data_IF_849361252651
#
_entry.id   IF_849361252651
#
_cell.length_a   1.000
_cell.length_b   1.000
_cell.length_c   1.000
_cell.angle_alpha   90.00
_cell.angle_beta   90.00
_cell.angle_gamma   90.00
#
_symmetry.space_group_name_H-M   'P 1'
#
loop_
_entity.id
_entity.type
_entity.pdbx_description
1 polymer ?
#
# COMPACT_ATOMS: atom_id res chain seq x y z
N UNK A 1 -0.93 9.77 -14.56
CA UNK A 1 -1.86 9.21 -14.08
C UNK A 1 -2.11 9.91 -13.13
N UNK A 2 -3.60 10.79 -12.43
CA UNK A 2 -4.16 11.35 -11.11
C UNK A 2 -4.70 10.10 -10.66
N UNK A 3 -4.37 9.15 -9.72
CA UNK A 3 -5.23 8.40 -9.13
C UNK A 3 -5.86 8.75 -7.71
N UNK A 4 -6.62 8.60 -7.65
CA UNK A 4 -7.79 9.37 -6.90
C UNK A 4 -8.76 8.25 -6.10
N UNK A 5 -9.71 8.69 -5.01
CA UNK A 5 -10.74 7.60 -4.53
C UNK A 5 -10.04 6.46 -4.22
N UNK A 6 -11.19 5.03 -3.65
CA UNK A 6 -10.85 4.08 -3.07
C UNK A 6 -10.27 2.72 -3.77
N UNK A 7 -9.35 2.45 -3.32
CA UNK A 7 -8.26 0.87 -3.54
C UNK A 7 -8.51 0.12 -2.63
N UNK A 8 -8.12 -1.54 -3.42
CA UNK A 8 -7.77 -2.22 -2.11
C UNK A 8 -6.49 -2.67 -2.07
N UNK A 9 -5.90 -2.33 -0.87
CA UNK A 9 -4.68 -4.13 -0.83
C UNK A 9 -4.74 -4.80 -0.08
N UNK A 10 -4.03 -5.95 -1.18
CA UNK A 10 -4.40 -7.22 -1.17
C UNK A 10 -3.60 -8.03 -1.15
N UNK A 11 -2.96 -9.29 -0.16
CA UNK A 11 -2.27 -10.69 -0.51
C UNK A 11 -2.88 -11.64 -1.14
N UNK A 12 -4.67 -12.06 -0.67
CA UNK A 12 -5.12 -12.56 -1.45
C UNK A 12 -5.27 -12.61 -2.99
N UNK A 13 -5.11 -11.01 -3.66
CA UNK A 13 -4.71 -10.38 -5.07
C UNK A 13 -3.33 -11.30 -5.62
N UNK A 14 -2.69 -11.40 -5.16
CA UNK A 14 -0.94 -11.95 -5.38
C UNK A 14 -1.09 -13.47 -5.13
N UNK A 15 -1.57 -13.89 -4.02
CA UNK A 15 -1.25 -15.89 -3.82
C UNK A 15 -2.52 -16.52 -3.99
N UNK A 16 -3.70 -16.16 -4.43
CA UNK A 16 -4.71 -16.73 -4.60
C UNK A 16 -4.55 -17.53 -5.66
N UNK A 17 -5.74 -18.74 -5.68
CA UNK A 17 -5.97 -19.22 -7.11
C UNK A 17 -6.08 -18.47 -8.31
N UNK A 18 -5.64 -18.77 -9.47
CA UNK A 18 -5.69 -17.66 -10.36
C UNK A 18 -6.60 -17.32 -11.25
N UNK A 19 -7.68 -18.18 -11.38
CA UNK A 19 -9.18 -18.12 -11.81
C UNK A 19 -10.31 -16.74 -10.99
N UNK A 20 -9.83 -17.60 -9.00
CA UNK A 20 -10.63 -16.76 -8.48
C UNK A 20 -9.78 -15.68 -8.09
N UNK A 21 -8.28 -15.26 -8.62
CA UNK A 21 -8.16 -13.89 -8.47
C UNK A 21 -8.49 -12.75 -9.57
N UNK A 22 -8.82 -13.84 -10.64
CA UNK A 22 -9.11 -12.94 -11.65
C UNK A 22 -10.26 -12.46 -11.89
N UNK A 23 -11.10 -13.37 -11.59
CA UNK A 23 -12.93 -12.62 -10.59
C UNK A 23 -13.18 -12.09 -9.76
N UNK A 24 -11.92 -12.14 -8.72
CA UNK A 24 -11.76 -11.20 -7.75
C UNK A 24 -11.89 -9.58 -8.29
N UNK A 25 -10.28 -9.58 -8.98
CA UNK A 25 -10.59 -8.57 -9.26
C UNK A 25 -11.62 -7.22 -10.28
N UNK A 26 -11.88 -8.50 -11.38
CA UNK A 26 -13.19 -7.96 -11.79
C UNK A 26 -14.36 -7.75 -11.21
N UNK A 27 -14.41 -8.12 -10.33
CA UNK A 27 -15.63 -7.55 -8.96
C UNK A 27 -15.04 -6.92 -8.53
N UNK A 28 -13.59 -6.37 -8.08
CA UNK A 28 -13.34 -4.85 -7.30
C UNK A 28 -13.95 -3.90 -8.51
N UNK A 29 -13.36 -3.89 -9.77
CA UNK A 29 -13.61 -3.03 -10.90
C UNK A 29 -14.93 -2.71 -10.55
N UNK A 30 -16.21 -3.67 -10.93
CA UNK A 30 -17.42 -3.44 -11.22
C UNK A 30 -18.12 -2.86 -9.80
N UNK A 31 -17.29 -3.31 -8.52
CA UNK A 31 -18.15 -2.14 -7.43
C UNK A 31 -17.00 -0.72 -7.00
N UNK A 32 -16.14 -0.35 -8.14
CA UNK A 32 -16.09 0.52 -8.07
C UNK A 32 -14.43 0.97 -7.78
N UNK A 33 -14.06 0.16 -6.77
CA UNK A 33 -12.92 0.39 -6.59
C UNK A 33 -11.45 0.53 -7.43
N UNK A 34 -11.11 1.73 -7.39
CA UNK A 34 -9.87 2.30 -8.60
C UNK A 34 -8.83 1.84 -8.67
N UNK A 35 -8.26 0.95 -7.59
CA UNK A 35 -7.50 0.33 -7.72
C UNK A 35 -6.83 -0.95 -7.37
N UNK A 36 -5.95 -1.65 -7.34
CA UNK A 36 -5.95 -2.76 -7.33
C UNK A 36 -4.05 -2.96 -6.97
N UNK A 37 -3.46 -3.03 -5.02
CA UNK A 37 -2.81 -2.94 -4.61
C UNK A 37 -2.26 -4.47 -4.31
N UNK A 38 -1.25 -4.87 -4.89
CA UNK A 38 -0.59 -6.37 -4.15
C UNK A 38 0.81 -6.45 -3.62
N UNK A 39 1.35 -7.16 -2.58
CA UNK A 39 2.41 -7.23 -2.20
C UNK A 39 3.48 -7.76 -2.87
N UNK A 40 4.79 -7.93 -2.55
CA UNK A 40 5.71 -8.34 -3.33
C UNK A 40 6.47 -9.11 -2.50
N UNK A 41 6.46 -10.49 -1.48
CA UNK A 41 7.07 -11.14 -0.23
C UNK A 41 7.51 -12.48 -1.02
N UNK A 42 7.51 -12.38 -2.22
CA UNK A 42 8.22 -13.58 -3.33
C UNK A 42 7.31 -14.67 -3.68
N UNK A 43 7.47 -15.03 -4.93
CA UNK A 43 7.33 -15.72 -6.26
C UNK A 43 7.32 -14.31 -7.35
N UNK A 44 6.53 -14.65 -8.54
CA UNK A 44 7.21 -14.04 -9.59
C UNK A 44 5.28 -13.13 -9.68
N UNK A 45 5.95 -11.81 -9.56
CA UNK A 45 5.20 -10.44 -8.79
C UNK A 45 4.71 -9.92 -10.22
N UNK A 46 5.52 -10.31 -11.25
CA UNK A 46 5.28 -9.72 -13.26
C UNK A 46 3.77 -10.49 -13.42
N UNK A 47 3.88 -12.08 -13.11
CA UNK A 47 2.66 -12.93 -13.82
C UNK A 47 1.78 -12.11 -12.63
N UNK A 48 1.51 -12.36 -11.55
CA UNK A 48 0.15 -11.65 -10.95
C UNK A 48 -0.27 -10.40 -11.43
N UNK A 49 0.64 -9.64 -11.73
CA UNK A 49 0.44 -7.64 -12.41
C UNK A 49 -0.05 -8.19 -13.74
N UNK A 50 0.36 -9.24 -14.25
CA UNK A 50 -0.22 -9.39 -15.84
C UNK A 50 -1.59 -9.92 -15.63
N UNK A 51 -1.72 -10.97 -14.72
CA UNK A 51 -3.59 -11.65 -14.57
C UNK A 51 -3.99 -10.59 -14.11
N UNK A 52 -4.09 -9.78 -13.05
CA UNK A 52 -4.71 -8.38 -13.20
C UNK A 52 -5.07 -7.51 -14.40
N UNK A 53 -3.84 -7.29 -14.47
CA UNK A 53 -4.46 -6.55 -15.81
C UNK A 53 -5.02 -7.02 -17.00
N UNK A 54 -5.48 -8.45 -17.49
CA UNK A 54 -5.88 -8.78 -18.47
C UNK A 54 -7.16 -8.98 -18.03
N UNK A 55 -7.30 -9.09 -16.30
CA UNK A 55 -8.95 -9.13 -15.52
C UNK A 55 -9.71 -8.21 -15.60
N UNK A 56 -8.97 -7.22 -15.81
CA UNK A 56 -9.50 -5.55 -15.48
C UNK A 56 -9.07 -4.63 -16.98
N UNK A 57 -10.40 -3.80 -16.88
CA UNK A 57 -10.45 -2.52 -18.13
C UNK A 57 -9.96 -1.41 -18.06
N UNK A 58 -10.20 -1.15 -16.48
CA UNK A 58 -9.91 0.39 -16.53
C UNK A 58 -9.42 1.03 -14.68
N UNK A 59 -9.13 -0.03 -13.98
CA UNK A 59 -8.75 -0.24 -12.72
C UNK A 59 -7.06 -0.34 -13.00
N UNK A 60 -6.58 0.63 -11.82
CA UNK A 60 -5.00 0.65 -11.54
C UNK A 60 -4.85 -0.64 -11.16
N UNK A 61 -3.94 -1.43 -11.35
CA UNK A 61 -2.87 -2.42 -11.19
C UNK A 61 -1.35 -1.61 -10.38
N UNK A 62 -1.43 -1.60 -8.87
CA UNK A 62 -0.47 -1.62 -8.44
C UNK A 62 0.61 -2.37 -7.81
N UNK A 63 2.00 -2.07 -7.03
CA UNK A 63 2.71 -2.71 -6.26
C UNK A 63 2.37 -1.71 -4.75
N UNK A 64 2.00 -2.72 -3.88
CA UNK A 64 2.22 -2.19 -2.70
C UNK A 64 2.91 -2.87 -1.40
N UNK A 65 4.22 -2.98 -1.86
CA UNK A 65 5.95 -2.75 -2.73
C UNK A 65 6.21 -3.88 -3.26
N UNK A 66 6.62 -3.46 -4.75
CA UNK A 66 7.96 -3.93 -5.27
C UNK A 66 9.15 -3.95 -4.29
N UNK A 67 9.92 -5.22 -4.23
CA UNK A 67 10.66 -4.93 -3.04
C UNK A 67 12.28 -4.86 -4.08
N UNK A 68 13.17 -3.58 -3.95
CA UNK A 68 14.20 -3.43 -4.62
C UNK A 68 15.06 -4.56 -4.97
N UNK A 69 14.82 -5.48 -3.40
CA UNK A 69 16.39 -6.33 -3.17
C UNK A 69 16.45 -8.21 -4.02
N UNK A 70 14.72 -7.99 -4.55
CA UNK A 70 14.09 -9.07 -5.33
C UNK A 70 14.32 -9.02 -7.03
N UNK A 71 13.84 -7.86 -7.06
CA UNK A 71 14.10 -7.56 -8.55
C UNK A 71 14.93 -6.02 -8.90
N UNK A 72 15.59 -6.67 -9.92
CA UNK A 72 16.83 -5.40 -10.58
C UNK A 72 15.77 -4.54 -11.16
N UNK A 73 16.77 -3.03 -11.34
CA UNK A 73 15.91 -1.95 -12.33
C UNK A 73 15.88 -2.45 -13.83
N UNK A 74 16.58 -3.43 -14.38
CA UNK A 74 16.67 -3.54 -15.89
C UNK A 74 16.14 -4.83 -15.68
N UNK A 75 15.02 -5.67 -14.41
CA UNK A 75 14.13 -6.48 -15.07
C UNK A 75 13.28 -6.12 -15.07
N UNK A 76 12.63 -4.86 -13.72
CA UNK A 76 11.40 -4.06 -14.20
C UNK A 76 11.42 -3.55 -15.55
N UNK A 77 11.97 -2.76 -16.06
CA UNK A 77 12.32 -2.06 -17.05
C UNK A 77 12.00 -3.08 -18.30
N UNK A 78 12.76 -3.90 -18.92
CA UNK A 78 12.41 -5.04 -19.46
C UNK A 78 10.76 -5.49 -19.45
N UNK A 79 10.12 -5.79 -18.37
CA UNK A 79 8.67 -6.05 -18.29
C UNK A 79 8.14 -4.85 -18.87
N UNK A 80 8.12 -3.75 -17.77
CA UNK A 80 7.63 -2.39 -18.06
C UNK A 80 7.24 -1.98 -20.07
N UNK A 81 8.40 -2.64 -20.43
CA UNK A 81 8.34 -1.84 -22.12
C UNK A 81 8.08 -3.16 -22.37
N UNK A 82 7.51 -4.49 -22.13
CA UNK A 82 7.12 -5.83 -22.84
C UNK A 82 5.27 -5.38 -22.92
N UNK A 83 4.92 -4.39 -22.21
CA UNK A 83 3.72 -4.22 -21.51
C UNK A 83 3.38 -3.63 -22.99
N UNK A 84 1.61 -3.82 -22.99
CA UNK A 84 0.73 -3.01 -24.05
C UNK A 84 0.72 -1.44 -23.68
N UNK A 85 0.53 -0.67 -23.92
CA UNK A 85 0.27 0.45 -23.65
C UNK A 85 -0.87 1.22 -23.03
N UNK A 86 -1.73 0.11 -23.25
CA UNK A 86 -3.32 0.03 -22.55
C UNK A 86 -3.21 -0.37 -21.08
N UNK A 87 -2.13 -1.20 -20.96
CA UNK A 87 -2.09 -1.97 -19.42
C UNK A 87 -0.62 -0.64 -18.91
N UNK A 88 0.27 -0.49 -19.47
CA UNK A 88 1.47 0.62 -18.96
C UNK A 88 0.71 1.86 -18.19
N UNK A 89 -0.44 2.32 -19.27
CA UNK A 89 -1.58 3.56 -18.64
C UNK A 89 -2.37 3.50 -17.09
N UNK A 90 -2.46 2.25 -16.98
CA UNK A 90 -2.77 1.60 -15.73
C UNK A 90 -1.91 1.34 -14.62
N UNK A 91 -0.75 0.87 -14.61
CA UNK A 91 0.45 0.45 -14.11
C UNK A 91 0.99 1.40 -13.04
N UNK A 92 1.12 1.16 -11.55
CA UNK A 92 1.86 1.82 -10.77
C UNK A 92 2.77 1.09 -9.91
N UNK A 93 3.42 1.29 -10.09
CA UNK A 93 5.01 0.48 -9.33
C UNK A 93 5.40 0.96 -8.18
N UNK A 94 4.78 1.02 -6.93
CA UNK A 94 4.78 1.21 -5.47
C UNK A 94 6.38 0.33 -5.46
N UNK A 95 7.42 1.37 -5.03
CA UNK A 95 8.57 0.78 -4.77
C UNK A 95 9.27 0.91 -3.48
N UNK A 96 9.46 -0.01 -2.75
CA UNK A 96 10.18 0.02 -1.63
C UNK A 96 11.59 -0.79 -1.36
N UNK A 97 12.21 -0.34 -0.12
CA UNK A 97 13.88 -1.00 0.36
C UNK A 97 13.24 -1.62 1.17
N UNK A 98 11.98 -2.74 1.37
CA UNK A 98 12.05 -3.39 2.32
C UNK A 98 12.55 -3.31 3.92
N UNK A 99 12.84 -4.07 4.41
CA UNK A 99 13.48 -4.13 6.22
C UNK A 99 14.10 -4.72 6.17
N UNK A 100 15.38 -4.05 6.74
CA UNK A 100 16.40 -4.70 7.86
C UNK A 100 16.85 -6.08 8.22
N UNK A 101 15.60 -6.33 9.07
CA UNK A 101 15.43 -7.88 9.40
C UNK A 101 14.95 -8.71 8.25
N UNK A 102 14.39 -8.18 7.57
CA UNK A 102 14.64 -9.39 6.40
C UNK A 102 15.42 -9.57 5.07
N UNK A 103 15.84 -8.38 5.02
CA UNK A 103 17.25 -8.33 4.33
C UNK A 103 18.50 -8.67 4.82
N UNK A 104 18.60 -8.63 5.77
CA UNK A 104 19.84 -9.00 6.27
C UNK A 104 21.18 -7.99 6.03
N UNK A 105 22.21 -8.82 5.85
CA UNK A 105 23.42 -7.78 6.02
C UNK A 105 23.67 -7.18 4.15
N UNK A 106 22.41 -6.72 3.51
CA UNK A 106 22.56 -6.38 2.49
C UNK A 106 22.01 -5.14 2.70
N UNK A 107 21.34 -5.31 3.41
CA UNK A 107 20.38 -3.70 4.13
C UNK A 107 21.51 -2.55 4.26
N UNK A 108 21.73 -2.06 3.24
CA UNK A 108 22.78 -0.82 3.70
C UNK A 108 22.00 0.50 2.90
N UNK A 109 22.48 1.74 3.59
CA UNK A 109 22.19 2.99 2.34
C UNK A 109 20.80 2.52 1.77
N UNK A 110 19.67 2.94 2.54
CA UNK A 110 18.40 2.68 1.85
C UNK A 110 17.97 3.52 0.97
N UNK A 111 17.81 4.96 1.31
CA UNK A 111 17.98 6.35 0.59
C UNK A 111 18.75 6.10 -0.83
N UNK A 112 20.06 5.50 -0.58
CA UNK A 112 20.68 5.51 -1.40
C UNK A 112 21.07 4.51 -2.82
N UNK A 113 20.52 3.59 -2.10
CA UNK A 113 20.17 2.48 -2.83
C UNK A 113 18.45 2.47 -3.60
N UNK A 114 17.77 3.20 -3.27
CA UNK A 114 16.41 3.90 -4.00
C UNK A 114 16.38 4.68 -4.70
N UNK A 115 18.10 5.54 -5.16
CA UNK A 115 18.10 6.89 -5.67
C UNK A 115 18.82 5.93 -6.92
N UNK A 116 19.84 5.42 -6.94
CA UNK A 116 20.53 4.45 -7.48
C UNK A 116 19.12 3.76 -8.61
N UNK A 117 18.75 2.77 -7.89
CA UNK A 117 17.66 2.10 -8.16
C UNK A 117 16.91 3.03 -9.54
N UNK A 118 16.11 4.55 -9.19
CA UNK A 118 15.42 5.50 -9.60
C UNK A 118 16.02 5.70 -10.69
N UNK A 119 17.58 5.58 -10.68
CA UNK A 119 18.17 6.09 -12.21
C UNK A 119 18.48 5.17 -13.43
N UNK A 120 18.45 4.03 -12.65
CA UNK A 120 18.53 2.85 -13.30
C UNK A 120 17.35 2.70 -14.10
N UNK A 121 15.76 3.11 -13.39
CA UNK A 121 14.45 3.13 -13.77
C UNK A 121 14.00 4.39 -14.51
N UNK A 122 15.04 5.27 -14.64
CA UNK A 122 15.13 6.62 -15.45
C UNK A 122 15.61 5.80 -16.76
N UNK A 123 16.85 5.60 -16.91
CA UNK A 123 17.90 4.88 -17.68
C UNK A 123 16.59 3.54 -19.03
N UNK A 124 15.68 3.12 -18.25
CA UNK A 124 15.54 2.13 -18.81
C UNK A 124 13.93 2.36 -19.31
N UNK A 125 13.99 3.53 -19.14
CA UNK A 125 12.54 4.31 -20.06
C UNK A 125 11.02 4.30 -18.80
N UNK A 126 11.03 3.76 -17.67
CA UNK A 126 10.31 3.78 -16.67
C UNK A 126 9.69 4.79 -15.89
N UNK A 127 8.41 5.38 -16.87
CA UNK A 127 8.07 7.18 -16.01
C UNK A 127 7.85 7.35 -14.84
N UNK A 128 8.49 8.69 -14.56
CA UNK A 128 8.38 8.94 -13.03
C UNK A 128 6.93 8.89 -12.36
N UNK A 129 6.02 9.00 -13.34
CA UNK A 129 4.23 8.93 -13.54
C UNK A 129 4.28 7.94 -12.90
N UNK A 130 4.85 7.02 -13.67
CA UNK A 130 4.08 5.51 -13.13
C UNK A 130 4.95 4.39 -12.03
N UNK A 131 5.64 6.09 -10.61
CA UNK A 131 5.87 4.88 -10.02
C UNK A 131 5.65 5.99 -8.37
N UNK A 132 5.62 5.32 -7.22
CA UNK A 132 5.37 5.68 -6.18
C UNK A 132 6.68 5.07 -5.06
N UNK A 133 6.90 6.03 -4.02
CA UNK A 133 7.92 5.31 -2.88
C UNK A 133 7.05 5.10 -1.64
N UNK A 134 7.34 3.26 -1.49
CA UNK A 134 6.95 3.21 -0.08
C UNK A 134 7.82 4.65 0.79
N UNK A 135 7.30 5.10 1.69
CA UNK A 135 8.00 6.67 1.91
C UNK A 135 7.04 6.95 3.48
N UNK A 136 8.30 6.66 4.83
CA UNK A 136 7.46 6.96 5.80
C UNK A 136 8.56 8.16 6.85
N UNK A 137 9.63 8.01 6.62
CA UNK A 137 10.09 9.27 6.73
C UNK A 137 10.29 10.33 5.65
N UNK A 138 10.84 11.80 6.50
CA UNK A 138 10.88 13.26 5.28
C UNK A 138 11.53 12.82 4.70
N UNK A 139 12.99 12.36 4.40
CA UNK A 139 14.40 12.28 3.09
C UNK A 139 13.25 11.06 2.13
N UNK A 140 12.81 10.06 2.46
CA UNK A 140 11.81 9.34 1.51
C UNK A 140 10.85 10.28 0.87
N UNK A 141 10.29 10.85 1.91
CA UNK A 141 8.77 11.84 0.81
C UNK A 141 9.86 12.69 0.10
N UNK A 142 10.53 13.72 0.92
CA UNK A 142 11.12 14.20 -0.72
C UNK A 142 11.96 13.19 -1.48
N UNK A 143 12.37 12.37 -1.64
CA UNK A 143 12.79 11.99 -2.61
C UNK A 143 11.62 11.16 -3.98
N UNK A 144 10.58 10.62 -2.93
CA UNK A 144 9.14 10.95 -3.28
C UNK A 144 8.79 11.94 -4.52
N UNK A 145 8.61 12.68 -3.87
CA UNK A 145 8.15 13.88 -4.26
C UNK A 145 8.73 14.04 -5.50
N UNK A 146 10.17 14.66 -5.56
CA UNK A 146 11.11 14.89 -6.36
C UNK A 146 11.36 14.30 -7.49
N UNK A 147 11.52 12.46 -7.45
CA UNK A 147 11.79 11.46 -8.56
C UNK A 147 10.59 10.62 -9.19
N UNK A 148 9.35 10.94 -8.51
CA UNK A 148 8.40 9.51 -8.92
C UNK A 148 6.82 10.43 -9.02
N UNK A 149 5.66 10.01 -9.24
CA UNK A 149 4.37 9.98 -8.90
C UNK A 149 4.13 10.99 -7.29
N UNK A 150 5.08 10.23 -6.49
CA UNK A 150 4.60 10.62 -5.16
C UNK A 150 4.66 9.68 -4.29
N UNK A 151 4.05 9.60 -3.12
CA UNK A 151 4.41 8.12 -2.04
C UNK A 151 3.09 7.53 -1.54
N UNK A 152 3.82 6.00 -1.29
CA UNK A 152 2.35 5.42 -0.79
C UNK A 152 2.75 4.83 0.63
N UNK A 153 2.89 5.27 1.65
CA UNK A 153 2.41 5.22 3.06
C UNK A 153 1.70 3.89 3.50
N UNK A 154 2.24 3.09 4.46
CA UNK A 154 1.81 1.92 5.30
C UNK A 154 1.54 1.98 6.24
N UNK A 155 0.57 1.72 6.83
CA UNK A 155 0.54 1.16 8.17
C UNK A 155 0.83 2.97 9.02
N UNK A 156 -0.23 3.67 9.12
CA UNK A 156 0.24 5.04 9.52
C UNK A 156 -1.03 5.87 9.81
N UNK A 157 -0.69 6.69 11.02
CA UNK A 157 -1.91 7.05 11.35
C UNK A 157 -2.43 8.37 11.15
N UNK A 158 -3.67 9.17 11.26
CA UNK A 158 -3.99 10.31 10.30
C UNK A 158 -2.85 11.38 10.17
N UNK A 159 -2.30 11.68 11.45
CA UNK A 159 -1.23 12.32 11.39
C UNK A 159 -0.05 12.56 10.29
N UNK A 160 0.33 11.46 10.15
CA UNK A 160 1.36 10.94 9.53
C UNK A 160 0.61 11.36 7.60
N UNK A 161 -0.36 11.07 7.87
CA UNK A 161 -1.11 12.02 6.31
C UNK A 161 -0.75 13.08 6.23
N UNK A 162 -1.26 13.80 7.34
CA UNK A 162 -1.17 15.56 7.14
C UNK A 162 0.61 15.46 6.95
N UNK A 163 1.74 14.96 8.03
CA UNK A 163 2.97 15.47 7.37
C UNK A 163 3.30 14.77 6.21
N UNK A 164 2.70 13.61 5.62
CA UNK A 164 3.23 13.50 4.59
C UNK A 164 2.57 14.27 3.09
N UNK A 165 1.61 15.15 3.27
CA UNK A 165 0.92 15.90 2.31
C UNK A 165 1.71 17.30 2.00
N UNK A 166 2.17 17.54 3.75
CA UNK A 166 3.05 18.90 3.89
C UNK A 166 4.48 18.62 3.28
N UNK A 167 4.94 17.46 3.13
CA UNK A 167 6.51 16.96 2.68
C UNK A 167 6.33 17.11 1.10
N UNK A 168 5.42 16.45 0.47
CA UNK A 168 5.08 16.23 -0.70
C UNK A 168 4.78 17.35 -1.37
N UNK A 169 4.00 18.55 -0.93
CA UNK A 169 3.31 19.19 -1.76
C UNK A 169 1.55 19.05 -2.21
N UNK A 170 1.16 19.74 -2.96
CA UNK A 170 -0.28 19.99 -3.31
C UNK A 170 -0.28 18.96 -4.33
N UNK A 171 0.91 18.57 -5.30
CA UNK A 171 0.82 18.47 -6.87
C UNK A 171 1.00 16.39 -6.49
N UNK A 172 1.97 16.16 -5.90
CA UNK A 172 2.68 15.06 -5.58
C UNK A 172 1.21 13.68 -5.07
N UNK A 173 1.20 12.88 -5.51
CA UNK A 173 0.10 11.65 -5.32
C UNK A 173 0.73 11.11 -3.86
N UNK A 174 -0.52 11.17 -3.15
CA UNK A 174 -0.27 10.18 -1.88
C UNK A 174 -1.71 9.59 -1.48
N UNK A 175 -1.20 8.44 -1.59
CA UNK A 175 -1.71 6.88 -1.72
C UNK A 175 -1.86 5.92 -0.80
N UNK A 176 -1.93 6.78 0.53
CA UNK A 176 -1.78 5.74 1.96
C UNK A 176 -2.79 4.68 2.06
N UNK A 177 -2.18 3.91 2.87
CA UNK A 177 -2.71 2.62 2.85
C UNK A 177 -3.61 2.47 4.50
N UNK A 178 -4.68 1.86 4.43
CA UNK A 178 -5.41 1.57 5.89
C UNK A 178 -6.17 0.68 6.21
N UNK A 179 -5.44 -0.14 6.98
CA UNK A 179 -5.47 -1.32 7.88
C UNK A 179 -7.36 -1.15 8.44
N UNK A 180 -8.23 -1.93 7.34
CA UNK A 180 -9.88 -2.18 7.93
C UNK A 180 -10.16 -3.25 8.57
N UNK A 181 -11.04 -3.55 9.31
CA UNK A 181 -11.29 -4.39 10.41
C UNK A 181 -13.21 -4.56 10.20
N UNK A 182 -14.21 -4.95 9.74
CA UNK A 182 -15.60 -4.87 9.59
C UNK A 182 -15.66 -5.37 10.66
N UNK A 183 -16.60 -5.02 11.72
CA UNK A 183 -16.52 -5.86 13.35
C UNK A 183 -17.37 -4.57 13.70
N UNK A 184 -18.26 -4.89 15.00
CA UNK A 184 -18.76 -3.57 15.27
C UNK A 184 -18.24 -3.68 16.92
N UNK A 185 -18.09 -5.47 17.36
CA UNK A 185 -17.20 -5.59 18.65
C UNK A 185 -16.27 -5.31 18.84
N UNK A 186 -15.93 -4.27 19.63
CA UNK A 186 -14.29 -4.12 19.79
C UNK A 186 -13.43 -5.01 20.07
N UNK A 187 -13.46 -6.01 21.07
CA UNK A 187 -12.73 -7.03 21.29
C UNK A 187 -12.05 -7.86 20.61
N UNK A 188 -12.95 -8.27 19.19
CA UNK A 188 -13.29 -8.99 18.49
C UNK A 188 -12.14 -7.97 16.88
N UNK A 189 -12.35 -6.95 16.85
CA UNK A 189 -12.11 -6.27 15.83
C UNK A 189 -10.29 -5.85 16.72
N UNK A 190 -10.18 -5.52 17.76
CA UNK A 190 -8.98 -5.34 17.81
C UNK A 190 -8.01 -6.76 18.21
N UNK A 191 -8.35 -7.92 18.13
CA UNK A 191 -7.86 -8.86 17.95
C UNK A 191 -7.52 -9.30 17.01
N UNK A 192 -8.44 -9.33 15.94
CA UNK A 192 -8.08 -9.20 14.47
C UNK A 192 -6.61 -8.01 13.84
N UNK A 193 -6.97 -7.05 14.41
CA UNK A 193 -6.22 -5.80 14.07
C UNK A 193 -4.86 -6.46 14.85
N UNK A 194 -4.46 -6.44 15.70
CA UNK A 194 -3.32 -7.11 16.87
C UNK A 194 -2.45 -8.35 16.11
N UNK A 195 -3.82 -9.29 15.72
CA UNK A 195 -2.85 -10.33 14.45
C UNK A 195 -2.43 -9.82 13.43
N UNK A 196 -3.24 -8.64 12.71
CA UNK A 196 -2.39 -8.26 11.55
C UNK A 196 -1.23 -7.17 11.52
N UNK A 197 -1.58 -6.69 12.66
CA UNK A 197 -0.41 -5.80 13.38
C UNK A 197 1.08 -6.25 13.82
N UNK A 198 0.35 -7.36 14.64
CA UNK A 198 1.88 -8.11 15.70
C UNK A 198 3.54 -8.05 14.62
N UNK A 199 3.67 -8.63 13.02
CA UNK A 199 4.57 -8.56 12.49
C UNK A 199 5.38 -7.16 11.98
N UNK A 200 4.63 -6.01 12.72
CA UNK A 200 5.39 -4.85 11.99
C UNK A 200 5.92 -4.67 13.70
N UNK A 201 5.90 -4.86 14.96
CA UNK A 201 6.11 -4.22 15.96
C UNK A 201 7.99 -4.85 16.35
N UNK A 202 8.52 -5.35 15.44
CA UNK A 202 9.82 -5.96 15.39
C UNK A 202 10.56 -5.25 14.27
N UNK A 203 10.08 -4.18 13.56
CA UNK A 203 10.55 -4.02 12.18
C UNK A 203 10.50 -1.91 12.18
N UNK A 204 12.20 -1.68 12.45
CA UNK A 204 12.54 -0.36 12.83
C UNK A 204 11.96 0.72 12.08
N UNK A 205 11.61 0.46 11.07
CA UNK A 205 11.11 1.37 10.13
C UNK A 205 9.42 1.51 10.23
N UNK A 206 8.52 1.29 10.88
CA UNK A 206 6.99 1.09 11.52
C UNK A 206 7.41 1.40 12.94
N UNK A 207 8.09 0.96 13.86
CA UNK A 207 8.61 1.56 15.43
C UNK A 207 8.82 2.72 15.47
N UNK A 208 9.90 3.42 14.67
CA UNK A 208 10.43 4.42 14.85
C UNK A 208 9.58 5.41 14.12
N UNK A 209 8.86 5.18 13.31
CA UNK A 209 7.56 6.25 12.86
C UNK A 209 6.37 6.07 13.81
N UNK A 210 6.19 5.26 14.43
CA UNK A 210 5.21 5.27 15.83
C UNK A 210 5.65 6.56 16.46
N UNK A 211 6.78 6.18 17.43
CA UNK A 211 7.84 6.64 18.23
C UNK A 211 7.36 8.56 17.55
N UNK A 212 7.31 8.42 16.59
CA UNK A 212 7.67 9.94 16.18
C UNK A 212 6.10 10.95 16.56
N UNK A 213 4.99 9.91 16.59
CA UNK A 213 3.72 10.75 16.86
C UNK A 213 3.56 9.80 18.31
N UNK A 214 4.03 9.81 19.10
CA UNK A 214 4.02 10.04 20.42
C UNK A 214 3.47 8.50 21.35
N UNK A 215 3.49 7.16 20.34
CA UNK A 215 3.68 5.56 21.08
C UNK A 215 4.91 5.28 21.41
N UNK A 216 4.65 4.86 22.97
CA UNK A 216 5.63 4.53 23.29
C UNK A 216 6.00 2.91 23.40
N UNK A 217 7.11 2.45 23.60
CA UNK A 217 8.00 1.71 23.63
C UNK A 217 7.32 0.34 23.59
N UNK A 218 6.10 0.46 25.37
CA UNK A 218 5.12 -0.20 25.77
C UNK A 218 4.24 -0.40 24.81
N UNK A 219 3.63 0.71 24.42
CA UNK A 219 2.71 0.75 23.20
C UNK A 219 2.71 -0.20 22.19
N UNK A 220 3.67 0.14 21.85
CA UNK A 220 3.68 -0.61 20.42
C UNK A 220 4.62 -2.21 21.08
N UNK A 221 4.82 -2.24 21.65
CA UNK A 221 5.21 -3.77 22.33
C UNK A 221 3.64 -4.75 22.52
N UNK A 222 2.93 -3.87 23.00
CA UNK A 222 1.81 -4.52 23.92
C UNK A 222 1.07 -4.42 22.66
N UNK A 223 0.93 -3.94 21.66
CA UNK A 223 -0.36 -3.59 20.70
C UNK A 223 -1.20 -2.54 21.15
N UNK A 224 -1.06 -1.67 22.38
CA UNK A 224 -2.19 -1.12 23.14
C UNK A 224 -3.21 -0.60 22.04
N UNK A 225 -4.18 -0.64 23.12
CA UNK A 225 -5.80 -0.14 22.30
C UNK A 225 -5.41 0.99 21.34
N UNK A 226 -4.77 1.90 22.03
CA UNK A 226 -4.77 3.48 21.76
C UNK A 226 -3.56 3.45 20.23
N UNK A 227 -2.81 2.51 19.97
CA UNK A 227 -2.17 2.10 19.21
C UNK A 227 -3.43 1.71 17.87
N UNK A 228 -3.75 0.50 18.15
CA UNK A 228 -4.56 -0.11 17.32
C UNK A 228 -5.64 0.67 16.77
N UNK A 229 -6.73 1.20 17.54
CA UNK A 229 -7.86 2.36 17.01
C UNK A 229 -6.90 3.60 16.11
N UNK A 230 -5.67 4.23 16.30
CA UNK A 230 -5.25 5.31 15.51
C UNK A 230 -4.68 4.55 14.27
N UNK A 231 -4.28 3.23 13.59
CA UNK A 231 -3.62 2.37 13.16
C UNK A 231 -5.09 2.10 12.31
N UNK A 232 -5.31 1.00 13.06
CA UNK A 232 -6.46 0.26 11.98
C UNK A 232 -8.38 0.80 12.39
N UNK A 233 -8.62 1.09 11.47
CA UNK A 233 -10.40 1.53 11.22
C UNK A 233 -11.19 0.32 11.10
N UNK A 234 -11.93 0.07 12.69
CA UNK A 234 -12.80 -0.68 12.81
C UNK A 234 -14.29 -0.25 13.06
N UNK A 235 -15.09 -1.26 12.85
CA UNK A 235 -16.39 -0.91 13.33
C UNK A 235 -17.13 -1.55 11.78
N UNK A 236 -18.38 -0.44 11.90
CA UNK A 236 -19.55 -0.89 10.72
C UNK A 236 -19.08 0.14 9.71
N UNK A 237 -19.38 -0.26 8.28
CA UNK A 237 -18.82 0.55 7.45
C UNK A 237 -18.95 2.01 7.12
N UNK A 238 -19.86 2.78 8.03
CA UNK A 238 -20.03 4.35 7.97
C UNK A 238 -18.89 4.74 9.49
N UNK A 239 -18.42 3.70 9.83
CA UNK A 239 -17.53 4.04 10.81
C UNK A 239 -16.10 4.16 10.34
N UNK A 240 -15.88 2.99 9.76
CA UNK A 240 -14.80 3.14 8.37
C UNK A 240 -14.72 4.42 7.43
N UNK A 241 -15.82 4.84 6.61
CA UNK A 241 -15.85 5.91 5.50
C UNK A 241 -15.61 7.12 6.34
N UNK A 242 -15.70 7.32 7.81
CA UNK A 242 -15.54 8.31 8.87
C UNK A 242 -14.01 8.54 9.09
N UNK A 243 -13.17 7.44 8.83
CA UNK A 243 -11.96 7.62 9.49
C UNK A 243 -11.06 7.52 7.92
N UNK A 244 -11.68 6.97 6.83
CA UNK A 244 -11.13 7.46 5.51
C UNK A 244 -11.08 9.00 5.37
N UNK A 245 -12.19 9.38 5.16
CA UNK A 245 -12.66 10.95 5.54
C UNK A 245 -11.68 11.32 6.35
N UNK A 246 -11.39 11.42 7.05
CA UNK A 246 -10.19 11.88 7.63
C UNK A 246 -8.69 12.00 7.20
N UNK A 247 -8.33 10.61 6.85
CA UNK A 247 -7.26 10.83 5.38
C UNK A 247 -7.44 11.51 4.67
N UNK A 248 -8.24 11.39 3.78
CA UNK A 248 -8.86 12.47 2.27
C UNK A 248 -8.25 14.04 3.33
N UNK A 249 -9.19 14.14 4.41
CA UNK A 249 -9.20 15.70 4.71
C UNK A 249 -7.52 15.96 5.16
N UNK A 250 -6.67 15.17 5.69
CA UNK A 250 -5.29 15.24 5.75
C UNK A 250 -4.72 15.27 4.94
N UNK A 251 -5.16 14.75 3.36
CA UNK A 251 -4.35 15.21 1.94
C UNK A 251 -4.21 14.24 1.50
N UNK A 252 -4.97 12.75 1.90
CA UNK A 252 -4.51 11.85 0.91
C UNK A 252 -5.90 12.04 -0.61
N UNK A 253 -5.26 11.44 -1.45
CA UNK A 253 -5.56 11.77 -2.99
C UNK A 253 -6.18 9.97 -3.24
N UNK A 254 -5.66 9.44 -2.65
CA UNK A 254 -5.90 7.58 -3.11
C UNK A 254 -5.63 7.23 -1.59
N UNK A 255 -7.16 5.95 -1.04
CA UNK A 255 -6.60 4.99 -0.36
C UNK A 255 -6.78 3.79 -0.47
N UNK A 256 -5.44 3.02 0.18
CA UNK A 256 -5.95 1.51 -0.12
C UNK A 256 -6.35 0.87 1.11
N UNK A 257 -7.60 0.57 0.96
CA UNK A 257 -8.03 -0.39 2.17
C UNK A 257 -7.05 -1.96 1.98
N UNK A 258 -6.93 -1.67 2.99
CA UNK A 258 -6.51 -3.74 3.55
C UNK A 258 -7.40 -4.22 4.43
N UNK A 259 -8.08 -5.12 3.89
CA UNK A 259 -9.13 -5.69 4.95
C UNK A 259 -8.68 -6.84 5.78
N UNK A 260 -8.43 -6.59 7.18
CA UNK A 260 -8.19 -7.88 7.87
C UNK A 260 -9.05 -8.48 8.00
N UNK A 261 -8.91 -9.63 8.78
CA UNK A 261 -10.24 -11.10 8.98
C UNK A 261 -9.45 -12.16 9.62
N UNK A 262 -10.14 -12.80 10.11
CA UNK A 262 -9.65 -14.15 10.93
C UNK A 262 -9.29 -15.28 10.23
N UNK A 263 -10.07 -15.04 9.12
CA UNK A 263 -9.74 -16.65 8.11
C UNK A 263 -8.71 -15.87 6.88
N UNK A 264 -8.05 -17.03 6.56
CA UNK A 264 -7.13 -16.69 5.46
C UNK A 264 -7.45 -16.73 4.22
N UNK A 265 -9.02 -16.43 4.08
CA UNK A 265 -9.79 -16.35 2.85
C UNK A 265 -9.40 -14.39 2.69
N UNK A 266 -9.63 -14.70 1.16
CA UNK A 266 -10.27 -13.34 0.22
C UNK A 266 -11.62 -12.49 0.70
N UNK A 267 -11.30 -11.33 1.39
CA UNK A 267 -12.31 -10.55 2.43
C UNK A 267 -13.34 -9.96 1.19
N UNK A 268 -13.98 -11.29 0.57
CA UNK A 268 -15.03 -10.21 -0.86
C UNK A 268 -16.01 -9.74 -0.70
N UNK A 269 -16.93 -10.46 0.58
CA UNK A 269 -17.98 -10.30 1.59
C UNK A 269 -17.35 -8.76 2.22
N UNK A 270 -16.27 -8.29 2.98
CA UNK A 270 -16.11 -7.02 2.91
C UNK A 270 -15.92 -6.12 2.24
N UNK A 271 -15.45 -6.55 1.29
CA UNK A 271 -15.52 -5.46 0.06
C UNK A 271 -16.72 -5.56 -0.73
N UNK A 272 -17.31 -6.35 -0.26
CA UNK A 272 -19.43 -5.59 -1.20
C UNK A 272 -20.24 -4.62 -0.22
N UNK A 273 -19.88 -5.30 0.75
CA UNK A 273 -20.04 -4.40 1.74
C UNK A 273 -19.62 -2.93 2.21
N UNK A 274 -18.11 -2.77 2.19
CA UNK A 274 -17.86 -1.08 1.81
C UNK A 274 -18.07 -1.26 0.69
N UNK A 275 -18.14 -1.50 -0.43
CA UNK A 275 -18.27 -0.26 -1.34
C UNK A 275 -19.03 0.78 -1.76
N UNK A 276 -20.31 0.76 -1.13
CA UNK A 276 -21.14 2.20 -0.99
C UNK A 276 -21.13 2.76 -0.18
N UNK A 277 -20.32 2.47 0.85
CA UNK A 277 -19.38 3.50 1.76
C UNK A 277 -18.38 4.40 1.24
N UNK A 278 -17.24 3.62 0.24
CA UNK A 278 -15.94 4.01 -0.08
C UNK A 278 -16.01 4.24 -1.16
N UNK A 279 -16.36 3.83 -2.16
CA UNK A 279 -16.53 4.37 -3.50
C UNK A 279 -17.86 5.05 -4.37
#
# INVERSE_FOLDING_TARGET
>A
MKLTGTGVWSPHLRYGDDAAVADAAAELETLGYRAAWIPDVGGNVFEALDRLLAATTSMTIATGILNLWMHTAAEVAAWWSAQPEGHRSRLMLGLGVSHGPFIGDKYARPLGVMRDYLDELDAGGVPAASRCLAALGPKMLELARDRTAGAHPYNVPVAHTAQARAALGPDALLATEVMVVLDTDADRARAVARQGLQHYTVLPNYTNNWRRYGYTDDEITSLADRLIDDLVAWGGADTIAARIAEHRAAGADHICVQVLTETGEAPRDQWRALAPALV
#
